data_IF_789770173138
#
_entry.id   IF_789770173138
#
_cell.length_a   1.000
_cell.length_b   1.000
_cell.length_c   1.000
_cell.angle_alpha   90.00
_cell.angle_beta   90.00
_cell.angle_gamma   90.00
#
_symmetry.space_group_name_H-M   'P 1'
#
loop_
_entity.id
_entity.type
_entity.pdbx_description
1 polymer ?
#
# COMPACT_ATOMS: atom_id res chain seq x y z
N UNK A 1 -9.08 27.38 -3.67
CA UNK A 1 -9.27 25.93 -4.18
C UNK A 1 -7.28 25.99 -4.26
N UNK A 2 -6.87 25.46 -3.43
CA UNK A 2 -5.80 25.05 -3.81
C UNK A 2 -4.91 23.95 -4.47
N UNK A 3 -3.96 23.67 -5.46
CA UNK A 3 -3.78 22.31 -6.53
C UNK A 3 -2.59 22.28 -6.04
N UNK A 4 -1.86 21.33 -5.92
CA UNK A 4 -0.72 20.47 -5.44
C UNK A 4 0.12 19.96 -6.41
N UNK A 5 0.41 20.12 -7.64
CA UNK A 5 1.23 19.39 -8.14
C UNK A 5 1.74 18.01 -8.24
N UNK A 6 2.58 16.85 -8.29
CA UNK A 6 3.13 16.38 -7.74
C UNK A 6 4.31 16.17 -9.61
N UNK A 7 5.73 15.56 -9.20
CA UNK A 7 6.74 15.85 -10.17
C UNK A 7 6.34 14.66 -10.96
N UNK A 8 5.70 13.52 -11.31
CA UNK A 8 5.58 12.77 -12.19
C UNK A 8 4.08 12.82 -13.14
N UNK A 9 4.62 13.40 -14.01
CA UNK A 9 3.39 13.47 -15.34
C UNK A 9 3.37 12.09 -15.44
N UNK A 10 1.74 11.79 -15.44
CA UNK A 10 1.22 10.46 -16.42
C UNK A 10 1.20 9.38 -15.01
N UNK A 11 1.72 9.65 -14.03
CA UNK A 11 1.43 8.93 -12.54
C UNK A 11 0.03 8.98 -12.37
N UNK A 12 -0.30 7.58 -11.92
CA UNK A 12 -1.56 7.06 -11.25
C UNK A 12 -1.45 7.40 -10.02
N UNK A 13 -1.73 8.65 -9.46
CA UNK A 13 -1.98 8.91 -8.01
C UNK A 13 -3.38 7.95 -7.81
N UNK A 14 -3.10 7.14 -6.34
CA UNK A 14 -4.04 6.21 -6.01
C UNK A 14 -4.45 5.80 -4.48
N UNK A 15 -5.55 5.98 -3.81
CA UNK A 15 -5.64 5.29 -2.33
C UNK A 15 -5.12 5.91 -1.37
N UNK A 16 -5.43 7.10 -1.33
CA UNK A 16 -4.20 7.97 -0.22
C UNK A 16 -4.54 7.43 0.66
N UNK A 17 -4.07 7.64 1.65
CA UNK A 17 -4.44 7.33 3.74
C UNK A 17 -3.80 8.25 4.34
N UNK A 18 -4.10 8.27 5.54
CA UNK A 18 -3.69 9.54 6.50
C UNK A 18 -2.31 8.65 7.48
N UNK A 19 -1.50 9.42 7.82
CA UNK A 19 -0.36 8.75 8.72
C UNK A 19 -0.83 8.70 10.10
N UNK A 20 -2.09 8.76 10.26
CA UNK A 20 -2.63 8.55 11.79
C UNK A 20 -4.44 8.56 11.38
N UNK A 21 -5.34 7.64 11.69
CA UNK A 21 -6.51 8.10 12.15
C UNK A 21 -7.02 8.47 13.43
N UNK A 22 -8.54 8.37 13.12
CA UNK A 22 -8.89 8.35 15.23
C UNK A 22 -9.18 7.29 15.58
N UNK A 23 -9.14 6.45 15.35
CA UNK A 23 -9.33 5.20 15.29
C UNK A 23 -7.74 4.17 15.84
N UNK A 24 -6.77 5.25 15.85
CA UNK A 24 -5.41 4.33 15.98
C UNK A 24 -5.21 3.85 17.47
N UNK A 25 -4.78 2.62 16.98
CA UNK A 25 -4.83 1.13 18.24
C UNK A 25 -3.68 1.41 19.37
N UNK A 26 -2.58 2.18 19.04
CA UNK A 26 -1.67 2.12 20.11
C UNK A 26 -1.44 3.88 20.58
N UNK A 27 -1.87 4.81 19.78
CA UNK A 27 -1.71 6.03 20.37
C UNK A 27 -2.42 6.73 19.70
N UNK A 28 -3.41 7.49 20.73
CA UNK A 28 -4.34 8.43 20.53
C UNK A 28 -4.08 10.20 20.29
N UNK A 29 -2.75 10.30 20.64
CA UNK A 29 -2.34 11.53 20.67
C UNK A 29 -1.75 11.69 19.23
N UNK A 30 -1.21 10.89 18.28
CA UNK A 30 -1.54 11.25 16.88
C UNK A 30 -2.23 12.18 15.81
N UNK A 31 -1.95 12.84 15.71
CA UNK A 31 -2.71 13.66 14.65
C UNK A 31 -2.16 13.04 13.47
N UNK A 32 -3.65 13.51 12.60
CA UNK A 32 -3.54 13.74 11.02
C UNK A 32 -2.64 14.88 10.65
N UNK A 33 -1.26 14.91 10.76
CA UNK A 33 -0.54 16.01 10.01
C UNK A 33 0.02 15.58 8.78
N UNK A 34 0.31 14.12 7.66
CA UNK A 34 0.50 13.80 6.81
C UNK A 34 -0.53 13.19 5.45
N UNK A 35 -1.03 13.34 4.50
CA UNK A 35 -1.65 12.70 3.92
C UNK A 35 -0.34 11.77 2.68
N UNK A 36 -0.63 10.29 2.68
CA UNK A 36 0.62 9.52 2.02
C UNK A 36 0.08 9.21 0.89
N UNK A 37 0.59 9.73 -0.97
CA UNK A 37 -0.29 9.73 -1.83
C UNK A 37 0.16 8.39 -2.53
N UNK A 38 0.11 7.60 -2.43
CA UNK A 38 0.96 6.34 -4.10
C UNK A 38 0.53 6.64 -5.05
N UNK A 39 2.00 6.86 -5.68
CA UNK A 39 1.90 6.59 -7.16
C UNK A 39 1.62 5.27 -7.82
N UNK A 40 0.92 4.59 -8.50
CA UNK A 40 1.39 2.84 -9.00
C UNK A 40 2.12 2.99 -9.77
N UNK A 41 2.37 3.78 -10.75
CA UNK A 41 3.55 3.53 -12.11
C UNK A 41 4.63 4.10 -11.48
N UNK A 42 4.98 5.14 -10.86
CA UNK A 42 6.41 5.26 -10.62
C UNK A 42 7.17 4.71 -9.42
N UNK A 43 5.82 3.69 -8.58
CA UNK A 43 6.03 3.23 -7.51
C UNK A 43 6.40 4.51 -5.88
N UNK A 44 6.63 5.56 -6.80
CA UNK A 44 6.81 6.35 -5.76
C UNK A 44 6.07 6.97 -4.29
N UNK A 45 6.02 7.06 -3.66
CA UNK A 45 5.04 7.33 -2.26
C UNK A 45 5.30 9.10 -2.13
N UNK A 46 4.19 10.21 -2.24
CA UNK A 46 3.76 11.29 -2.01
C UNK A 46 3.82 11.44 -0.31
N UNK A 47 4.46 12.49 0.30
CA UNK A 47 3.83 12.60 2.03
C UNK A 47 3.77 13.87 1.19
N UNK A 48 2.72 14.29 1.76
CA UNK A 48 1.98 16.18 2.08
C UNK A 48 1.43 16.56 3.23
N UNK A 49 2.53 17.68 3.76
CA UNK A 49 1.74 17.97 5.04
C UNK A 49 0.44 18.89 4.65
N UNK A 50 -0.29 18.59 5.57
CA UNK A 50 -1.41 19.26 5.35
C UNK A 50 -1.75 19.71 7.02
N UNK A 51 -0.85 19.43 8.16
CA UNK A 51 -1.26 20.86 9.20
C UNK A 51 -0.40 21.78 9.09
N UNK A 52 0.57 22.38 8.36
CA UNK A 52 1.23 23.87 8.84
C UNK A 52 0.25 24.37 7.68
N UNK A 53 -0.27 24.25 7.08
CA UNK A 53 -1.55 25.18 6.60
C UNK A 53 -2.52 24.39 5.76
N UNK A 54 -3.77 23.55 6.65
CA UNK A 54 -4.73 22.76 5.36
C UNK A 54 -5.41 23.69 4.53
N UNK A 55 -5.25 25.09 4.22
CA UNK A 55 -5.66 25.35 2.85
C UNK A 55 -4.70 25.26 1.54
N UNK A 56 -3.75 25.12 2.24
CA UNK A 56 -2.11 24.91 0.86
C UNK A 56 -1.44 24.10 1.36
N UNK A 57 -2.23 22.65 1.28
CA UNK A 57 -0.71 21.27 1.74
C UNK A 57 0.33 21.80 1.16
N UNK A 58 1.34 21.10 1.27
CA UNK A 58 2.87 21.42 0.87
C UNK A 58 3.39 19.39 0.59
N UNK A 59 4.33 19.72 -0.38
CA UNK A 59 5.02 18.19 -0.80
C UNK A 59 5.71 18.02 0.48
N UNK A 60 5.97 17.52 1.31
CA UNK A 60 7.02 17.27 2.41
C UNK A 60 8.19 16.24 2.34
N UNK A 61 8.07 15.33 1.54
CA UNK A 61 8.84 13.86 1.41
C UNK A 61 8.57 13.00 0.26
N UNK A 62 9.29 12.53 -0.40
CA UNK A 62 8.89 11.32 -1.48
C UNK A 62 9.85 9.94 -1.31
N UNK A 63 8.93 8.96 -0.91
CA UNK A 63 9.83 7.77 -0.85
C UNK A 63 10.36 7.46 -2.39
N UNK A 64 10.97 7.36 -2.68
CA UNK A 64 11.02 6.88 -3.77
C UNK A 64 11.18 5.49 -4.60
N UNK A 65 10.47 4.88 -5.37
CA UNK A 65 10.19 3.73 -6.18
C UNK A 65 11.38 2.95 -6.38
N UNK A 66 12.54 3.45 -6.20
CA UNK A 66 13.74 2.87 -6.87
C UNK A 66 14.43 2.61 -5.14
N UNK A 67 14.21 3.12 -3.94
CA UNK A 67 14.39 2.88 -2.67
C UNK A 67 14.09 2.13 -2.13
N UNK A 68 12.11 1.69 -2.46
CA UNK A 68 11.36 0.88 -2.48
C UNK A 68 11.92 -0.53 -2.81
N UNK A 69 11.79 -0.70 -4.24
CA UNK A 69 12.68 -1.72 -4.98
C UNK A 69 13.67 -2.41 -4.52
N UNK A 70 14.40 -1.29 -3.91
CA UNK A 70 15.97 -1.95 -3.69
C UNK A 70 16.32 -2.39 -2.41
N UNK A 71 15.07 -2.12 -0.80
CA UNK A 71 15.04 -2.25 -0.39
C UNK A 71 13.85 -3.72 0.30
N UNK A 72 12.75 -3.42 -0.53
CA UNK A 72 11.77 -4.99 -0.23
C UNK A 72 11.69 -5.41 -1.32
N UNK A 73 12.03 -5.28 -2.75
CA UNK A 73 11.70 -6.04 -3.46
C UNK A 73 10.27 -6.09 -4.02
N UNK A 74 9.37 -4.72 -3.88
CA UNK A 74 7.85 -4.74 -3.81
C UNK A 74 7.75 -3.35 -4.93
N UNK A 75 7.12 -3.53 -5.60
CA UNK A 75 6.47 -2.13 -6.49
C UNK A 75 5.02 -1.83 -6.77
N UNK A 76 4.62 -0.60 -7.65
CA UNK A 76 3.06 -0.41 -7.62
C UNK A 76 2.20 -0.18 -6.12
N UNK A 77 2.92 0.56 -5.53
CA UNK A 77 1.75 0.54 -4.13
C UNK A 77 0.08 1.35 -4.38
N UNK A 78 -0.49 0.53 -3.28
CA UNK A 78 -1.87 0.80 -3.71
C UNK A 78 -2.72 1.36 -2.50
N UNK A 79 -3.01 0.72 -1.25
CA UNK A 79 -3.44 1.14 -0.62
C UNK A 79 -3.30 1.61 0.86
N UNK A 80 -3.37 2.69 1.76
CA UNK A 80 -2.39 3.34 2.41
C UNK A 80 -3.43 3.24 4.03
N UNK A 81 -2.68 2.38 5.05
CA UNK A 81 -3.13 2.29 6.46
C UNK A 81 -2.05 2.53 7.26
N UNK A 82 -2.72 3.60 8.63
CA UNK A 82 -1.72 3.76 9.71
C UNK A 82 -2.28 2.72 10.29
N UNK A 83 -0.88 2.32 11.28
CA UNK A 83 -1.03 0.85 12.03
C UNK A 83 -0.26 1.81 13.30
N UNK A 84 -1.06 2.97 14.54
CA UNK A 84 -0.47 3.33 15.57
C UNK A 84 0.75 4.36 15.70
N UNK A 85 2.04 4.23 15.77
CA UNK A 85 2.84 4.73 15.21
C UNK A 85 3.60 3.98 13.65
N UNK A 86 3.13 3.06 13.23
CA UNK A 86 3.71 2.65 12.05
C UNK A 86 2.92 2.86 10.75
N UNK A 87 3.08 2.75 9.34
CA UNK A 87 1.82 2.51 8.44
C UNK A 87 2.46 1.18 7.61
N UNK A 88 0.99 1.14 6.86
CA UNK A 88 1.44 -0.02 6.26
C UNK A 88 0.95 -0.26 4.77
N UNK A 89 1.34 -0.35 3.88
CA UNK A 89 0.83 -0.07 2.40
C UNK A 89 1.03 -1.27 1.44
N UNK A 90 0.00 -1.89 0.91
CA UNK A 90 -0.25 -2.92 -0.09
C UNK A 90 0.54 -2.38 -1.46
N UNK A 91 1.36 -3.64 -1.72
CA UNK A 91 2.42 -3.03 -2.71
C UNK A 91 1.98 -4.45 -4.07
N UNK A 92 1.22 -3.99 -5.58
CA UNK A 92 0.98 -5.12 -6.13
C UNK A 92 1.58 -5.77 -6.79
N UNK A 93 2.80 -5.91 -6.71
CA UNK A 93 3.82 -6.51 -7.32
C UNK A 93 5.69 -6.06 -6.72
N UNK A 94 6.09 -7.43 -7.44
CA UNK A 94 7.61 -7.25 -7.06
C UNK A 94 8.22 -6.01 -7.91
N UNK A 95 9.74 -5.76 -7.60
CA UNK A 95 10.48 -4.69 -8.47
C UNK A 95 10.47 -5.34 -9.75
N UNK A 96 10.51 -6.27 -10.75
CA UNK A 96 9.89 -6.34 -11.44
C UNK A 96 8.61 -5.94 -12.50
N UNK A 97 7.32 -5.55 -11.59
CA UNK A 97 5.89 -5.82 -11.98
C UNK A 97 5.64 -6.64 -12.09
N UNK A 98 5.66 -7.87 -11.27
CA UNK A 98 5.52 -9.68 -11.35
C UNK A 98 4.77 -9.87 -9.90
N UNK A 99 4.37 -10.97 -9.85
CA UNK A 99 3.64 -11.45 -8.62
C UNK A 99 4.36 -12.34 -7.90
N UNK A 100 4.55 -12.37 -7.08
CA UNK A 100 3.83 -11.86 -5.87
C UNK A 100 4.17 -10.27 -5.56
N UNK A 101 2.72 -9.99 -5.13
CA UNK A 101 3.14 -8.39 -4.54
C UNK A 101 3.68 -8.65 -2.66
N UNK A 102 2.84 -7.53 -1.68
CA UNK A 102 3.13 -7.50 -0.60
C UNK A 102 2.71 -6.48 0.10
N UNK A 103 3.21 -6.10 1.34
CA UNK A 103 3.11 -5.14 2.21
C UNK A 103 4.03 -3.74 2.84
N UNK A 104 4.45 -2.85 2.31
CA UNK A 104 5.60 -2.35 2.59
C UNK A 104 5.63 -1.98 4.12
N UNK A 105 6.55 -1.63 4.46
CA UNK A 105 5.86 -1.07 5.78
C UNK A 105 6.89 -0.24 6.39
N UNK A 106 6.49 1.07 6.93
CA UNK A 106 7.13 2.33 7.37
C UNK A 106 7.15 2.85 8.24
N UNK A 107 7.99 3.17 9.17
CA UNK A 107 8.19 4.04 10.76
C UNK A 107 6.95 5.50 10.43
N UNK A 108 6.95 5.93 11.67
CA UNK A 108 6.36 7.08 11.96
C UNK A 108 6.91 8.31 11.03
N UNK A 109 8.21 8.11 10.66
CA UNK A 109 9.55 9.32 10.06
C UNK A 109 9.77 8.91 8.74
N UNK A 110 8.43 7.84 8.33
CA UNK A 110 8.59 7.38 6.33
C UNK A 110 9.43 7.11 6.18
N UNK A 111 10.23 6.10 6.98
CA UNK A 111 11.37 5.55 6.59
C UNK A 111 11.25 4.01 5.86
N UNK A 112 12.00 3.36 5.63
CA UNK A 112 11.24 2.03 5.05
C UNK A 112 11.78 1.09 6.24
N UNK A 113 11.04 0.52 6.80
CA UNK A 113 11.77 -0.77 8.24
C UNK A 113 11.83 -1.46 6.87
N UNK A 114 10.76 -2.19 5.93
CA UNK A 114 10.89 -3.50 5.29
C UNK A 114 9.96 -3.54 4.47
N UNK A 115 9.59 -5.24 4.84
CA UNK A 115 8.12 -5.96 4.38
C UNK A 115 7.36 -6.24 5.24
N UNK A 116 6.29 -5.62 5.81
CA UNK A 116 5.54 -5.97 7.02
C UNK A 116 4.92 -7.56 7.21
N UNK A 117 4.65 -8.38 6.23
CA UNK A 117 4.39 -10.00 6.29
C UNK A 117 5.76 -10.73 6.47
N UNK A 118 5.37 -11.26 7.18
CA UNK A 118 6.61 -12.60 7.41
C UNK A 118 6.68 -13.23 6.42
N UNK A 119 5.56 -13.77 5.56
CA UNK A 119 5.60 -14.61 4.73
C UNK A 119 4.03 -14.27 3.85
N UNK A 120 3.99 -14.19 2.30
CA UNK A 120 2.76 -14.36 1.13
C UNK A 120 1.92 -15.96 1.25
N UNK A 121 2.86 -16.75 2.11
CA UNK A 121 2.06 -17.87 1.70
C UNK A 121 1.89 -18.45 0.55
N UNK A 122 0.79 -18.65 -0.15
CA UNK A 122 0.80 -19.26 -1.72
C UNK A 122 -0.08 -18.24 -2.42
N UNK A 123 -0.10 -16.61 -2.02
CA UNK A 123 -0.91 -15.31 -1.98
C UNK A 123 0.16 -15.26 -3.23
N UNK A 124 -0.68 -14.94 -4.72
CA UNK A 124 0.27 -14.52 -5.83
C UNK A 124 -0.24 -13.06 -5.74
N UNK A 125 -1.47 -12.30 -5.75
CA UNK A 125 -1.50 -11.05 -6.18
C UNK A 125 -2.24 -10.06 -5.22
N UNK A 126 -1.95 -8.75 -4.85
CA UNK A 126 -2.03 -7.89 -3.69
C UNK A 126 -3.05 -6.73 -4.05
N UNK A 127 -3.75 -6.34 -3.25
CA UNK A 127 -4.67 -5.28 -3.60
C UNK A 127 -4.90 -4.24 -2.33
N UNK A 128 -6.48 -4.85 -2.00
CA UNK A 128 -6.79 -3.95 -0.91
C UNK A 128 -6.49 -4.58 0.15
N UNK A 129 -6.79 -3.73 1.45
CA UNK A 129 -7.06 -5.12 2.66
C UNK A 129 -7.43 -4.06 3.85
N UNK A 130 -7.67 -4.65 4.91
CA UNK A 130 -8.05 -3.84 5.97
C UNK A 130 -7.74 -5.18 7.46
N UNK A 131 -7.65 -4.01 8.58
CA UNK A 131 -7.26 -4.83 10.20
C UNK A 131 -8.16 -4.57 10.96
N UNK A 132 -7.86 -5.52 11.70
CA UNK A 132 -8.19 -5.31 13.39
C UNK A 132 -7.44 -5.75 14.49
N UNK A 133 -6.31 -4.88 14.77
CA UNK A 133 -5.49 -6.02 16.05
C UNK A 133 -6.01 -6.24 16.50
N UNK A 134 -6.97 -5.66 17.47
CA UNK A 134 -7.85 -6.40 18.62
C UNK A 134 -8.24 -7.50 18.76
N UNK A 135 -8.77 -8.00 16.68
CA UNK A 135 -9.11 -9.25 17.03
C UNK A 135 -8.18 -10.16 16.12
N UNK A 136 -7.06 -9.22 16.07
CA UNK A 136 -5.79 -10.40 15.65
C UNK A 136 -6.02 -10.87 14.06
N UNK A 137 -6.76 -10.22 13.24
CA UNK A 137 -6.82 -10.17 11.98
C UNK A 137 -6.85 -8.67 11.01
N UNK A 138 -6.04 -9.42 9.83
CA UNK A 138 -6.24 -8.24 8.13
C UNK A 138 -6.98 -9.47 7.45
N UNK A 139 -7.76 -8.81 6.55
CA UNK A 139 -8.24 -9.45 5.62
C UNK A 139 -7.59 -8.78 4.24
N UNK A 140 -7.47 -9.15 2.99
CA UNK A 140 -7.08 -8.29 1.97
C UNK A 140 -7.50 -9.34 0.76
N UNK A 141 -7.56 -8.59 -0.10
CA UNK A 141 -8.14 -9.21 -1.16
C UNK A 141 -7.28 -9.29 -2.55
N UNK A 142 -7.25 -9.45 -3.86
CA UNK A 142 -6.77 -9.57 -4.89
C UNK A 142 -6.89 -8.97 -6.24
N UNK A 143 -6.12 -8.60 -6.92
CA UNK A 143 -6.31 -8.04 -8.30
C UNK A 143 -5.20 -8.62 -9.17
N UNK A 144 -4.32 -8.15 -9.77
CA UNK A 144 -3.16 -8.51 -10.34
C UNK A 144 -1.50 -8.20 -10.66
N UNK A 145 -0.87 -8.22 -10.78
CA UNK A 145 0.36 -7.83 -11.05
C UNK A 145 0.41 -6.75 -12.47
N UNK A 146 1.54 -6.00 -11.41
CA UNK A 146 1.37 -4.52 -12.26
C UNK A 146 1.73 -4.86 -14.10
N UNK A 147 2.35 -5.82 -14.60
CA UNK A 147 2.70 -6.10 -15.73
C UNK A 147 1.32 -6.42 -16.66
N UNK A 148 0.71 -7.07 -15.59
CA UNK A 148 -0.56 -7.47 -16.74
C UNK A 148 -1.47 -6.18 -16.85
N UNK A 149 -1.90 -5.45 -15.80
CA UNK A 149 -2.97 -4.17 -15.50
C UNK A 149 -2.49 -2.98 -15.92
N UNK A 150 -1.03 -2.79 -15.88
CA UNK A 150 -0.83 -1.42 -16.62
C UNK A 150 -0.61 -1.60 -17.87
N UNK A 151 -0.81 -2.11 -18.83
CA UNK A 151 -1.29 -2.10 -20.19
C UNK A 151 -2.16 -1.65 -20.49
N UNK A 152 -3.02 -2.05 -20.02
CA UNK A 152 -5.00 -1.99 -20.00
C UNK A 152 -5.47 -3.11 -19.69
N UNK A 153 -7.07 -3.22 -19.61
CA UNK A 153 -7.49 -4.64 -18.73
C UNK A 153 -7.71 -5.38 -20.14
N UNK A 154 -7.44 -6.25 -20.05
CA UNK A 154 -8.06 -7.30 -21.46
C UNK A 154 -8.39 -8.86 -20.60
N UNK A 155 -9.62 -8.90 -21.19
CA UNK A 155 -10.85 -10.14 -20.48
C UNK A 155 -10.27 -11.17 -21.34
N UNK A 156 -9.25 -11.91 -21.61
CA UNK A 156 -8.73 -12.64 -22.28
C UNK A 156 -7.51 -13.39 -21.23
N UNK A 157 -6.75 -12.35 -20.73
CA UNK A 157 -6.26 -12.32 -19.41
C UNK A 157 -7.23 -12.71 -18.04
N UNK A 158 -8.17 -12.36 -18.01
CA UNK A 158 -9.03 -13.13 -16.76
C UNK A 158 -9.42 -14.38 -17.11
N UNK A 159 -9.72 -14.95 -17.99
CA UNK A 159 -9.49 -16.55 -18.51
C UNK A 159 -8.24 -16.94 -18.51
N UNK A 160 -7.41 -16.22 -18.54
CA UNK A 160 -5.89 -17.21 -18.23
C UNK A 160 -4.92 -16.91 -16.53
N UNK A 161 -6.38 -16.61 -15.70
CA UNK A 161 -6.18 -16.43 -14.63
C UNK A 161 -5.00 -15.46 -13.88
N UNK A 162 -4.54 -14.40 -14.92
CA UNK A 162 -3.71 -13.32 -14.52
C UNK A 162 -4.08 -12.05 -13.53
N UNK A 163 -5.74 -12.38 -13.21
CA UNK A 163 -6.13 -11.48 -11.75
C UNK A 163 -6.76 -12.56 -11.04
N UNK A 164 -6.61 -12.04 -9.75
CA UNK A 164 -6.87 -12.45 -8.71
C UNK A 164 -8.31 -12.68 -8.43
N UNK A 165 -8.70 -13.65 -7.19
CA UNK A 165 -10.36 -13.72 -7.04
C UNK A 165 -10.31 -14.23 -5.80
N UNK A 166 -9.43 -13.95 -5.12
CA UNK A 166 -9.54 -14.55 -3.82
C UNK A 166 -9.47 -13.49 -2.86
N UNK A 167 -9.75 -14.28 -1.48
CA UNK A 167 -9.82 -12.94 0.00
C UNK A 167 -9.59 -13.74 1.00
N UNK A 168 -8.64 -13.13 1.54
CA UNK A 168 -7.40 -14.14 2.30
C UNK A 168 -7.50 -13.55 3.95
N UNK A 169 -7.93 -14.20 4.84
CA UNK A 169 -7.55 -14.01 6.20
C UNK A 169 -6.52 -14.09 6.65
N UNK A 170 -5.41 -13.00 7.37
CA UNK A 170 -4.45 -13.11 8.33
C UNK A 170 -4.43 -13.66 9.18
N UNK A 171 -3.33 -13.92 10.20
CA UNK A 171 -3.37 -13.57 11.59
C UNK A 171 -2.16 -12.75 11.32
N UNK A 172 -3.30 -11.57 12.39
CA UNK A 172 -1.96 -10.47 12.19
C UNK A 172 -0.90 -10.32 12.93
N UNK A 173 -0.69 -10.78 14.05
CA UNK A 173 0.24 -11.20 14.87
C UNK A 173 1.62 -12.19 14.53
N UNK A 174 1.38 -13.00 13.83
CA UNK A 174 2.58 -13.73 12.99
C UNK A 174 2.24 -12.97 11.60
N UNK A 175 1.89 -12.34 11.37
CA UNK A 175 1.88 -11.35 9.90
C UNK A 175 1.93 -12.51 8.94
N UNK A 176 1.19 -13.50 8.92
CA UNK A 176 0.91 -14.69 7.58
C UNK A 176 -0.38 -14.97 7.65
N UNK A 177 -0.46 -15.67 6.49
CA UNK A 177 -2.15 -15.63 5.85
C UNK A 177 -2.51 -17.17 6.61
N UNK A 178 -4.03 -17.19 7.40
CA UNK A 178 -4.34 -18.61 7.66
C UNK A 178 -5.35 -19.23 6.85
N UNK A 179 -6.43 -17.90 6.07
CA UNK A 179 -7.33 -18.78 4.91
C UNK A 179 -7.43 -18.28 4.04
N UNK A 180 -8.29 -18.70 3.27
CA UNK A 180 -8.47 -17.90 2.03
C UNK A 180 -9.70 -18.83 1.36
N UNK A 181 -10.62 -18.01 0.63
CA UNK A 181 -11.62 -17.83 0.01
C UNK A 181 -11.43 -17.68 -1.44
N UNK A 182 -12.28 -18.55 -2.06
CA UNK A 182 -12.64 -18.26 -3.72
C UNK A 182 -14.18 -17.64 -4.07
N UNK A 183 -13.80 -16.53 -4.75
CA UNK A 183 -15.01 -15.74 -5.48
C UNK A 183 -15.22 -16.45 -6.53
#
# INVERSE_FOLDING_TARGET
IHRLEMPGIGDELHHMGWNACSSCFEDESMSRSYLLVPGVRSSNIHIIDTASDPCAPRLHKIIEGSEIKAKTDLSAPHTVHCLGSEIIISMLGNAKGEAPGGYLHLNKDFEIIGRWENSMGDIKFGYDFWYQPRHNVMVSSEWAAPNTFMPGFDLEEVGHLKYGREIHFWNFEKKEPEQTFYL
#
